data_IF_217997309800
#
_entry.id   IF_217997309800
#
_cell.length_a   1.000
_cell.length_b   1.000
_cell.length_c   1.000
_cell.angle_alpha   90.00
_cell.angle_beta   90.00
_cell.angle_gamma   90.00
#
_symmetry.space_group_name_H-M   'P 1'
#
loop_
_entity.id
_entity.type
_entity.pdbx_description
1 polymer ?
#
# COMPACT_ATOMS: atom_id res chain seq x y z
N UNK A 1 -3.12 12.61 12.91
CA UNK A 1 -3.04 12.93 11.65
C UNK A 1 -2.36 11.53 10.70
N UNK A 2 -1.67 11.69 9.73
CA UNK A 2 -0.88 10.89 9.11
C UNK A 2 0.64 11.69 9.84
N UNK A 3 1.82 10.84 10.10
CA UNK A 3 3.19 11.32 9.92
C UNK A 3 3.75 11.96 8.63
N UNK A 4 4.18 13.28 8.76
CA UNK A 4 4.59 13.73 7.67
C UNK A 4 6.20 12.98 6.98
N UNK A 5 6.85 12.39 8.14
CA UNK A 5 8.11 12.33 7.83
C UNK A 5 8.43 10.51 8.03
N UNK A 6 7.44 9.96 7.86
CA UNK A 6 7.47 8.34 8.33
C UNK A 6 6.21 7.38 8.04
N UNK A 7 5.76 6.22 8.66
CA UNK A 7 4.70 5.65 8.17
C UNK A 7 4.28 5.61 9.48
N UNK A 8 3.04 5.41 9.66
CA UNK A 8 1.93 5.63 10.59
C UNK A 8 0.74 7.19 10.68
N UNK A 9 0.50 7.45 12.01
CA UNK A 9 -0.32 8.36 12.37
C UNK A 9 0.94 8.85 13.81
N UNK A 10 0.20 10.62 13.87
CA UNK A 10 1.26 11.25 14.88
C UNK A 10 0.41 10.46 16.28
N UNK A 11 -0.66 10.06 16.69
CA UNK A 11 -0.87 9.48 17.34
C UNK A 11 -0.71 8.15 17.41
N UNK A 12 -0.09 7.38 16.61
CA UNK A 12 0.56 5.97 16.69
C UNK A 12 1.10 6.06 18.06
N UNK A 13 1.43 4.70 18.48
CA UNK A 13 3.24 4.48 19.40
C UNK A 13 3.74 3.63 18.74
N UNK A 14 3.76 3.94 17.18
CA UNK A 14 4.87 3.08 16.76
C UNK A 14 6.16 3.74 16.52
N UNK A 15 7.17 4.48 17.45
CA UNK A 15 8.10 4.39 18.19
C UNK A 15 8.91 2.70 18.26
N UNK A 16 8.96 2.07 17.02
CA UNK A 16 10.12 0.57 17.53
C UNK A 16 11.19 1.64 18.09
N UNK A 17 11.13 0.99 19.25
CA UNK A 17 12.52 0.99 19.57
C UNK A 17 12.85 -0.19 19.26
N UNK A 18 14.60 0.19 18.82
CA UNK A 18 14.93 -1.60 17.95
C UNK A 18 15.37 -2.16 19.18
N UNK A 19 15.01 -3.09 19.76
CA UNK A 19 15.50 -4.32 20.84
C UNK A 19 16.69 -4.81 20.86
N UNK A 20 18.04 -4.74 22.16
CA UNK A 20 19.31 -4.95 21.71
C UNK A 20 19.62 -5.92 21.06
N UNK A 21 19.14 -7.44 21.26
CA UNK A 21 18.80 -8.13 20.48
C UNK A 21 19.20 -7.59 18.11
N UNK A 22 18.18 -7.11 18.08
CA UNK A 22 18.02 -6.54 16.94
C UNK A 22 19.61 -5.39 16.13
N UNK A 23 19.04 -4.85 17.00
CA UNK A 23 20.56 -3.16 17.42
C UNK A 23 21.67 -4.29 16.64
N UNK A 24 22.12 -5.28 17.73
CA UNK A 24 23.55 -6.01 17.83
C UNK A 24 23.46 -6.90 16.55
N UNK A 25 22.58 -7.46 15.50
CA UNK A 25 21.96 -7.79 14.64
C UNK A 25 22.65 -6.90 13.46
N UNK A 26 21.99 -5.96 13.24
CA UNK A 26 22.33 -4.79 12.40
C UNK A 26 24.01 -4.62 12.35
N UNK A 27 24.49 -4.08 13.78
CA UNK A 27 25.79 -3.48 13.66
C UNK A 27 26.63 -4.96 12.90
N UNK A 28 26.62 -5.71 13.50
CA UNK A 28 27.40 -7.17 13.20
C UNK A 28 27.12 -7.36 11.67
N UNK A 29 25.80 -6.57 10.57
CA UNK A 29 25.79 -6.83 9.29
C UNK A 29 26.30 -5.56 8.47
N UNK A 30 26.00 -4.33 9.16
CA UNK A 30 25.91 -3.11 8.27
C UNK A 30 27.18 -2.48 9.03
N UNK A 31 27.70 -2.78 10.22
CA UNK A 31 28.44 -1.93 10.84
C UNK A 31 27.67 -0.73 11.72
N UNK A 32 28.74 0.01 12.89
CA UNK A 32 28.15 1.48 13.59
C UNK A 32 27.31 2.22 12.50
N UNK A 33 25.86 2.66 12.66
CA UNK A 33 25.14 3.69 11.94
C UNK A 33 25.69 4.82 12.31
N UNK A 34 25.60 5.93 11.54
CA UNK A 34 25.88 7.50 11.84
C UNK A 34 24.04 7.97 11.98
N UNK A 35 23.88 8.79 13.02
CA UNK A 35 22.35 9.19 13.34
C UNK A 35 22.90 10.40 12.32
N UNK A 36 21.32 9.92 11.64
CA UNK A 36 20.75 11.27 10.67
C UNK A 36 20.36 12.35 11.37
N UNK A 37 20.74 13.82 10.83
CA UNK A 37 19.71 14.97 11.13
C UNK A 37 18.06 14.58 11.20
N UNK A 38 17.54 15.37 12.45
CA UNK A 38 16.14 15.18 12.75
C UNK A 38 15.94 16.82 12.40
N UNK A 39 14.76 16.25 10.49
CA UNK A 39 14.27 18.28 10.54
C UNK A 39 12.89 17.84 11.37
N UNK A 40 12.33 18.80 12.07
CA UNK A 40 10.84 18.98 11.97
C UNK A 40 10.28 19.15 10.99
N UNK A 41 9.38 19.57 10.89
CA UNK A 41 7.71 19.35 10.14
C UNK A 41 8.15 21.51 9.93
N UNK A 42 8.49 22.27 10.44
CA UNK A 42 8.75 23.31 9.91
C UNK A 42 10.22 23.99 9.58
N UNK A 43 10.89 23.18 9.73
CA UNK A 43 12.15 23.61 8.60
C UNK A 43 11.88 22.95 7.63
N UNK A 44 11.14 22.11 7.39
CA UNK A 44 10.87 21.77 5.44
C UNK A 44 9.77 22.57 5.19
N UNK A 45 8.74 22.89 6.13
CA UNK A 45 7.31 24.12 5.75
C UNK A 45 8.21 25.52 5.01
N UNK A 46 9.51 25.99 5.79
CA UNK A 46 10.55 26.92 5.79
C UNK A 46 10.81 26.69 4.08
N UNK A 47 11.21 25.79 3.80
CA UNK A 47 11.96 25.81 2.50
C UNK A 47 10.95 25.81 1.18
N UNK A 48 9.12 25.97 1.43
CA UNK A 48 8.30 25.51 0.23
C UNK A 48 8.06 26.74 -0.22
N UNK A 49 8.26 27.08 -1.75
CA UNK A 49 8.58 27.94 -2.90
C UNK A 49 6.68 28.44 -2.48
N UNK A 50 6.66 29.93 -3.08
CA UNK A 50 4.95 30.14 -3.24
C UNK A 50 4.30 29.53 -4.24
N UNK A 51 3.31 29.11 -4.46
CA UNK A 51 2.40 28.55 -5.13
C UNK A 51 2.72 29.43 -6.78
N UNK A 52 2.60 28.45 -7.55
CA UNK A 52 2.34 28.92 -8.83
C UNK A 52 1.10 29.22 -9.49
N UNK A 53 0.07 28.67 -8.58
CA UNK A 53 -1.45 28.14 -9.21
C UNK A 53 -2.25 29.49 -9.05
N UNK A 54 -2.85 30.06 -9.41
CA UNK A 54 -4.06 31.24 -9.39
C UNK A 54 -5.41 30.45 -7.98
N UNK A 55 -5.48 30.94 -7.59
CA UNK A 55 -6.88 30.66 -6.62
C UNK A 55 -8.06 29.91 -6.89
N UNK A 56 -8.39 28.64 -6.66
CA UNK A 56 -9.07 28.04 -7.13
C UNK A 56 -9.89 27.17 -5.96
N UNK A 57 -11.09 26.98 -5.78
CA UNK A 57 -12.31 26.82 -4.85
C UNK A 57 -11.64 25.56 -4.38
N UNK A 58 -11.75 24.87 -4.94
CA UNK A 58 -11.14 23.27 -4.50
C UNK A 58 -9.84 23.04 -4.13
N UNK A 59 -8.61 24.17 -4.43
CA UNK A 59 -7.04 23.51 -4.23
C UNK A 59 -6.66 24.46 -2.94
N UNK A 60 -5.85 23.97 -2.16
CA UNK A 60 -5.65 24.36 -1.15
C UNK A 60 -3.76 24.64 -1.25
N UNK A 61 -3.20 25.77 -1.18
CA UNK A 61 -1.83 26.12 -1.31
C UNK A 61 -0.69 26.40 -0.07
N UNK A 62 -1.34 26.04 0.88
CA UNK A 62 -0.53 26.27 2.63
C UNK A 62 0.77 25.22 2.46
N UNK A 63 1.34 25.65 3.04
CA UNK A 63 3.00 25.12 2.93
C UNK A 63 3.13 23.39 3.56
N UNK A 64 1.87 23.46 4.50
CA UNK A 64 1.97 22.30 5.52
C UNK A 64 1.11 20.93 4.73
N UNK A 65 0.07 21.01 4.27
CA UNK A 65 -0.50 20.38 3.17
C UNK A 65 0.72 19.74 1.59
N UNK A 66 1.28 21.10 1.26
CA UNK A 66 2.06 20.41 0.12
C UNK A 66 3.77 19.82 1.12
N UNK A 67 3.94 19.88 1.84
CA UNK A 67 4.70 18.92 2.10
C UNK A 67 4.34 17.69 2.72
N UNK A 68 2.80 17.92 3.42
CA UNK A 68 2.58 16.40 3.65
C UNK A 68 2.18 15.60 2.31
N UNK A 69 2.49 16.07 0.95
CA UNK A 69 2.31 15.59 -0.43
C UNK A 69 2.85 15.76 -1.32
N UNK A 70 4.66 15.93 -0.39
CA UNK A 70 6.13 15.65 -1.60
C UNK A 70 6.60 14.32 -2.04
N UNK A 71 6.31 13.92 -1.28
CA UNK A 71 6.95 12.60 -0.50
C UNK A 71 6.29 10.94 -0.75
N UNK A 72 6.71 9.85 -1.54
CA UNK A 72 6.29 8.50 -0.92
C UNK A 72 6.53 7.75 -0.06
N UNK A 73 6.71 6.62 0.46
CA UNK A 73 7.18 5.78 1.46
C UNK A 73 8.80 4.86 0.87
N UNK A 74 8.91 5.20 -0.05
CA UNK A 74 10.47 4.71 -0.39
C UNK A 74 11.46 4.74 0.78
N UNK A 75 12.76 3.82 0.67
CA UNK A 75 13.69 4.56 1.54
C UNK A 75 14.67 5.82 1.33
N UNK A 76 15.01 6.59 0.15
CA UNK A 76 15.59 7.30 -0.41
C UNK A 76 14.38 8.88 0.58
N UNK A 77 13.33 8.82 0.00
CA UNK A 77 11.91 9.45 0.57
C UNK A 77 12.32 9.55 2.05
N UNK A 78 12.29 8.40 2.56
CA UNK A 78 12.21 8.87 4.09
C UNK A 78 13.24 9.18 4.82
N UNK A 79 14.65 8.79 4.42
CA UNK A 79 16.08 10.14 4.29
C UNK A 79 16.07 11.53 3.86
N UNK A 80 15.53 11.80 2.75
CA UNK A 80 14.86 13.38 2.47
C UNK A 80 14.13 14.08 3.64
N UNK A 81 12.81 13.26 3.93
CA UNK A 81 11.98 13.62 4.69
C UNK A 81 12.50 13.71 6.31
N UNK A 82 13.43 12.83 6.96
CA UNK A 82 14.08 12.78 8.30
C UNK A 82 15.48 13.87 8.55
N UNK A 83 16.18 14.16 7.09
CA UNK A 83 17.37 14.76 7.01
C UNK A 83 16.83 16.71 6.96
N UNK A 84 15.39 16.44 6.11
CA UNK A 84 15.02 17.40 5.46
C UNK A 84 15.22 18.26 4.51
N UNK A 85 15.47 16.95 3.86
CA UNK A 85 16.83 17.58 2.16
C UNK A 85 15.22 17.46 1.12
N UNK A 86 13.74 17.68 1.53
CA UNK A 86 13.00 17.70 0.85
C UNK A 86 13.02 19.20 -0.47
N UNK A 87 13.16 19.32 -1.54
CA UNK A 87 13.22 20.51 -2.26
C UNK A 87 12.26 20.54 -3.62
N UNK A 88 11.46 19.75 -3.57
CA UNK A 88 10.34 19.42 -4.70
C UNK A 88 8.64 19.14 -3.93
N UNK A 89 7.99 20.11 -4.23
CA UNK A 89 6.70 20.20 -4.04
C UNK A 89 5.37 20.82 -4.63
N UNK A 90 4.15 19.76 -4.51
CA UNK A 90 3.31 20.47 -5.43
C UNK A 90 2.97 21.52 -5.29
N UNK A 91 2.58 22.93 -6.30
CA UNK A 91 1.83 23.98 -6.00
C UNK A 91 0.58 23.66 -5.60
N UNK A 92 -0.11 22.83 -5.66
CA UNK A 92 -1.37 23.18 -4.21
C UNK A 92 -1.75 21.42 -4.31
N UNK A 93 -2.78 21.10 -3.91
CA UNK A 93 -3.30 20.00 -3.37
C UNK A 93 -5.15 19.94 -3.56
N UNK A 94 -5.54 19.46 -3.73
CA UNK A 94 -7.15 19.40 -4.15
C UNK A 94 -7.57 18.14 -3.51
N UNK A 95 -8.74 18.17 -2.72
CA UNK A 95 -9.69 17.25 -1.97
C UNK A 95 -10.68 16.79 -2.52
N UNK A 96 -11.36 16.44 -3.47
CA UNK A 96 -12.45 15.76 -4.45
C UNK A 96 -13.29 15.32 -3.53
N UNK A 97 -14.52 15.77 -3.18
CA UNK A 97 -15.38 14.87 -2.76
C UNK A 97 -16.62 13.81 -3.83
N UNK A 98 -15.86 13.95 -5.36
CA UNK A 98 -17.14 13.57 -6.07
C UNK A 98 -16.49 13.44 -7.41
N UNK A 99 -17.14 12.57 -8.44
CA UNK A 99 -16.19 12.42 -9.72
C UNK A 99 -16.11 13.39 -10.38
N UNK A 100 -17.19 14.45 -10.30
CA UNK A 100 -17.90 15.67 -10.75
C UNK A 100 -16.75 16.44 -10.48
N UNK A 101 -16.17 16.72 -9.45
CA UNK A 101 -15.15 17.70 -9.05
C UNK A 101 -13.43 17.47 -9.23
N UNK A 102 -13.32 16.03 -9.40
CA UNK A 102 -12.04 15.29 -10.34
C UNK A 102 -12.07 16.05 -11.56
N UNK A 103 -13.40 15.80 -12.54
CA UNK A 103 -13.23 15.95 -13.80
C UNK A 103 -13.42 17.62 -14.04
N UNK A 104 -13.68 18.53 -12.73
CA UNK A 104 -13.68 19.78 -12.65
C UNK A 104 -12.25 20.41 -12.68
N UNK A 105 -11.78 19.82 -11.98
CA UNK A 105 -10.00 20.10 -11.69
C UNK A 105 -9.41 19.55 -12.39
N UNK A 106 -9.70 18.25 -13.62
CA UNK A 106 -8.71 17.87 -14.75
C UNK A 106 -9.15 19.22 -15.94
N UNK A 107 -9.73 19.42 -16.18
CA UNK A 107 -10.42 20.86 -16.87
C UNK A 107 -9.54 22.02 -16.34
N UNK A 108 -9.73 22.20 -15.25
CA UNK A 108 -8.33 23.34 -14.97
C UNK A 108 -7.07 23.33 -15.25
N UNK A 109 -6.83 21.80 -14.92
CA UNK A 109 -5.63 21.65 -15.15
C UNK A 109 -5.07 21.24 -16.38
N UNK A 110 -6.20 21.30 -17.72
CA UNK A 110 -5.89 21.12 -19.65
C UNK A 110 -5.87 22.39 -19.20
N UNK A 111 -6.80 23.54 -19.34
CA UNK A 111 -7.01 25.27 -19.68
C UNK A 111 -5.59 25.70 -19.20
N UNK A 112 -5.03 25.19 -18.13
CA UNK A 112 -3.93 25.89 -17.02
C UNK A 112 -2.37 25.37 -17.47
N UNK A 113 -2.58 23.87 -18.11
CA UNK A 113 -1.24 23.67 -18.70
C UNK A 113 -1.00 22.51 -17.31
N UNK A 114 -1.40 22.43 -16.14
CA UNK A 114 -0.60 21.69 -15.07
C UNK A 114 -0.44 20.56 -15.40
N UNK A 115 0.83 20.17 -14.47
CA UNK A 115 0.82 18.08 -14.32
C UNK A 115 -0.29 18.07 -12.83
N UNK A 116 -0.64 17.08 -13.16
CA UNK A 116 -1.48 16.38 -12.17
C UNK A 116 -0.53 15.04 -11.63
N UNK A 117 -0.76 15.11 -10.31
CA UNK A 117 -0.23 13.57 -9.38
C UNK A 117 -1.39 13.41 -8.97
N UNK A 118 -2.21 12.17 -9.47
CA UNK A 118 -3.12 11.74 -8.38
C UNK A 118 -2.88 10.91 -7.30
N UNK A 119 -3.21 10.93 -6.30
CA UNK A 119 -3.00 10.60 -4.88
C UNK A 119 -3.59 10.06 -4.17
N UNK A 120 -3.37 8.59 -3.92
CA UNK A 120 -4.48 7.94 -2.91
C UNK A 120 -3.67 7.72 -1.31
N UNK A 121 -3.24 6.86 -0.92
CA UNK A 121 -2.65 6.79 0.44
C UNK A 121 -0.96 6.76 0.71
N UNK A 122 -0.55 7.92 -0.61
CA UNK A 122 0.76 8.13 -0.56
C UNK A 122 1.80 7.13 -0.45
N UNK A 123 1.45 5.95 -0.40
CA UNK A 123 2.30 4.50 0.32
C UNK A 123 3.13 4.36 -1.32
N UNK A 124 3.04 4.83 -2.10
CA UNK A 124 4.17 4.49 -3.35
C UNK A 124 6.01 4.39 -2.86
N UNK A 125 6.42 3.56 -3.44
CA UNK A 125 7.59 3.24 -2.61
C UNK A 125 8.70 3.25 -3.99
N UNK A 126 7.95 3.58 -5.57
CA UNK A 126 8.79 3.84 -6.69
C UNK A 126 9.10 5.75 -6.97
N UNK A 127 8.27 6.36 -6.19
CA UNK A 127 8.64 7.79 -6.27
C UNK A 127 7.88 7.94 -7.30
N UNK A 128 6.74 7.52 -7.79
CA UNK A 128 5.74 7.86 -9.02
C UNK A 128 4.69 9.08 -8.44
N UNK A 129 4.41 9.28 -7.06
CA UNK A 129 3.76 10.67 -6.21
C UNK A 129 4.79 11.74 -6.78
N UNK A 130 6.05 11.71 -6.21
CA UNK A 130 6.84 12.86 -6.11
C UNK A 130 6.81 13.83 -7.08
N UNK A 131 6.63 15.07 -7.27
CA UNK A 131 7.16 16.00 -7.65
C UNK A 131 8.32 16.08 -8.38
N UNK A 132 8.18 16.59 -9.84
CA UNK A 132 9.48 16.81 -10.73
C UNK A 132 9.81 18.07 -10.80
N UNK A 133 11.10 18.12 -11.44
CA UNK A 133 11.07 19.18 -11.77
C UNK A 133 10.58 19.58 -13.18
N UNK A 134 9.69 20.81 -12.81
CA UNK A 134 8.99 20.90 -14.22
C UNK A 134 8.70 22.89 -14.43
N UNK A 135 8.74 23.59 -15.63
CA UNK A 135 8.30 24.78 -15.64
C UNK A 135 6.64 24.69 -14.87
N UNK A 136 6.05 23.92 -15.57
CA UNK A 136 4.65 23.66 -15.35
C UNK A 136 4.28 23.70 -13.60
N UNK A 137 3.20 24.51 -13.16
CA UNK A 137 2.66 24.33 -11.78
C UNK A 137 2.40 22.44 -11.69
N UNK A 138 2.19 22.12 -10.70
CA UNK A 138 2.21 20.73 -10.47
C UNK A 138 0.48 21.07 -9.25
N UNK A 139 -0.03 20.13 -9.57
CA UNK A 139 -1.32 19.84 -8.87
C UNK A 139 -1.44 18.38 -8.22
N UNK A 140 -1.42 18.33 -7.07
CA UNK A 140 -1.60 16.69 -6.31
C UNK A 140 -3.11 16.77 -6.02
N UNK A 141 -4.10 15.72 -6.75
CA UNK A 141 -5.31 15.11 -6.33
C UNK A 141 -5.48 14.18 -5.74
N UNK A 142 -5.43 14.39 -4.00
CA UNK A 142 -5.85 13.69 -2.81
C UNK A 142 -7.09 13.29 -2.94
N UNK A 143 -7.51 11.84 -3.36
CA UNK A 143 -8.72 10.75 -3.64
C UNK A 143 -9.13 10.61 -1.87
N UNK A 144 -8.90 10.84 -1.12
CA UNK A 144 -8.83 10.46 0.89
C UNK A 144 -10.21 10.44 0.92
N UNK A 145 -11.04 11.85 0.73
CA UNK A 145 -12.29 12.16 0.69
C UNK A 145 -13.09 11.35 -0.03
N UNK A 146 -13.08 10.73 -1.11
CA UNK A 146 -14.08 9.73 -2.04
C UNK A 146 -13.43 8.25 -1.46
N UNK A 147 -14.14 7.77 -0.30
CA UNK A 147 -13.32 6.41 0.95
C UNK A 147 -15.02 5.93 1.49
N UNK A 148 -16.21 6.31 1.00
CA UNK A 148 -17.13 5.22 1.54
C UNK A 148 -17.46 4.05 0.61
N UNK A 149 -18.17 3.14 0.69
CA UNK A 149 -19.14 1.95 0.20
C UNK A 149 -20.41 3.09 -0.37
N UNK A 150 -20.04 2.86 -2.03
CA UNK A 150 -21.64 3.12 -2.78
C UNK A 150 -22.61 2.58 -3.01
N UNK A 151 -22.16 0.84 -2.94
CA UNK A 151 -23.10 0.37 -3.37
C UNK A 151 -22.69 -1.58 -3.16
N UNK A 152 -23.71 -2.13 -2.53
CA UNK A 152 -23.04 -3.47 -2.34
C UNK A 152 -24.22 -3.99 -3.42
N UNK A 153 -24.26 -5.40 -4.21
CA UNK A 153 -24.75 -6.39 -4.61
C UNK A 153 -24.27 -7.89 -4.10
N UNK A 154 -25.41 -8.20 -3.34
CA UNK A 154 -24.58 -9.59 -2.83
C UNK A 154 -25.23 -10.73 -3.72
N UNK A 155 -26.04 -10.81 -4.42
CA UNK A 155 -26.46 -11.41 -5.67
C UNK A 155 -25.28 -11.92 -6.58
N UNK A 156 -24.71 -10.61 -7.39
CA UNK A 156 -23.40 -10.58 -8.24
C UNK A 156 -22.29 -10.43 -7.26
N UNK A 157 -22.29 -10.86 -6.08
CA UNK A 157 -20.85 -10.37 -4.94
C UNK A 157 -19.99 -9.59 -5.80
N UNK A 158 -20.78 -8.26 -5.80
CA UNK A 158 -20.03 -7.25 -6.20
C UNK A 158 -20.46 -5.79 -5.44
N UNK A 159 -19.25 -5.04 -4.92
CA UNK A 159 -19.14 -3.89 -4.14
C UNK A 159 -18.93 -2.87 -4.82
N UNK A 160 -18.78 -1.67 -4.83
CA UNK A 160 -18.53 -0.31 -5.42
C UNK A 160 -18.36 0.58 -4.27
N UNK A 161 -16.82 1.57 -4.08
CA UNK A 161 -16.35 1.99 -3.09
C UNK A 161 -15.90 3.37 -3.80
N UNK A 162 -15.72 4.37 -3.35
CA UNK A 162 -15.11 5.61 -3.63
C UNK A 162 -13.49 5.45 -3.86
N UNK A 163 -12.51 5.72 -4.95
CA UNK A 163 -11.44 5.12 -5.27
C UNK A 163 -10.59 5.51 -3.71
N UNK A 164 -10.38 6.68 -3.35
CA UNK A 164 -9.76 7.06 -1.53
C UNK A 164 -10.24 6.39 -0.42
N UNK A 165 -10.79 4.98 -0.59
CA UNK A 165 -11.47 3.98 0.33
C UNK A 165 -10.07 3.16 0.93
N UNK A 166 -9.57 2.98 2.10
CA UNK A 166 -8.31 2.32 2.41
C UNK A 166 -9.06 1.32 3.37
N UNK A 167 -7.93 0.28 3.25
CA UNK A 167 -8.06 -0.91 3.68
C UNK A 167 -9.26 -1.59 4.81
N UNK A 168 -8.53 -0.73 5.83
CA UNK A 168 -9.79 -0.58 7.02
C UNK A 168 -11.18 -0.25 6.74
N UNK A 169 -11.50 0.42 5.91
CA UNK A 169 -12.35 0.66 5.83
C UNK A 169 -13.52 -0.22 4.92
N UNK A 170 -12.37 -0.25 3.76
CA UNK A 170 -13.32 -1.76 2.72
C UNK A 170 -13.79 -2.72 3.76
N UNK A 171 -12.71 -3.31 4.60
CA UNK A 171 -13.26 -4.65 5.50
C UNK A 171 -14.33 -4.46 6.14
N UNK A 172 -13.81 -3.10 6.83
CA UNK A 172 -15.30 -3.00 7.98
C UNK A 172 -16.59 -2.72 7.38
N UNK A 173 -16.28 -1.95 6.06
CA UNK A 173 -17.88 -2.00 5.62
C UNK A 173 -18.55 -3.09 4.83
N UNK A 174 -17.71 -4.10 4.10
CA UNK A 174 -18.31 -5.78 3.93
C UNK A 174 -18.13 -6.28 4.80
N UNK A 175 -17.27 -6.43 5.74
CA UNK A 175 -17.77 -7.26 7.25
C UNK A 175 -19.14 -7.06 7.66
N UNK A 176 -19.80 -5.61 7.67
CA UNK A 176 -21.12 -5.38 8.56
C UNK A 176 -22.22 -6.14 6.86
N UNK A 177 -21.84 -6.61 6.19
CA UNK A 177 -22.79 -7.47 5.14
C UNK A 177 -22.60 -8.86 5.23
N UNK A 178 -21.47 -9.39 5.54
CA UNK A 178 -21.18 -10.86 5.77
C UNK A 178 -19.63 -11.32 4.63
N UNK A 179 -18.98 -10.12 4.07
CA UNK A 179 -18.20 -10.08 3.10
C UNK A 179 -17.03 -9.56 3.30
N UNK A 180 -15.51 -9.97 2.53
CA UNK A 180 -14.48 -9.44 2.92
C UNK A 180 -14.17 -9.41 1.33
N UNK A 181 -13.27 -8.27 0.77
CA UNK A 181 -12.80 -7.99 -0.11
C UNK A 181 -11.20 -9.47 0.18
N UNK A 182 -10.08 -9.74 0.80
CA UNK A 182 -9.51 -10.38 1.24
C UNK A 182 -8.04 -9.57 0.52
N UNK A 183 -7.92 -8.76 0.14
CA UNK A 183 -6.66 -8.08 -0.53
C UNK A 183 -6.10 -7.11 0.72
N UNK A 184 -5.12 -7.43 1.34
CA UNK A 184 -3.85 -7.19 2.29
C UNK A 184 -2.67 -7.20 1.69
N UNK A 185 -2.37 -5.86 1.15
CA UNK A 185 -0.89 -5.58 0.84
C UNK A 185 -0.67 -5.35 2.23
N UNK A 186 1.14 -4.87 2.07
CA UNK A 186 1.73 -4.56 3.23
C UNK A 186 1.43 -2.79 3.78
N UNK A 187 0.62 -2.82 2.63
CA UNK A 187 0.47 -0.70 3.20
C UNK A 187 -1.01 -0.99 3.33
N UNK A 188 -1.57 -1.75 3.71
CA UNK A 188 -2.84 -1.98 3.51
C UNK A 188 -3.75 -0.61 4.63
N UNK A 189 -3.71 -0.66 5.39
CA UNK A 189 -3.67 0.13 6.52
C UNK A 189 -3.92 1.68 5.91
N UNK A 190 -3.18 2.14 5.03
CA UNK A 190 -2.56 3.53 4.18
C UNK A 190 -2.99 3.65 2.98
N UNK A 191 -2.98 2.12 2.71
CA UNK A 191 -3.25 2.57 1.20
C UNK A 191 -4.57 2.41 0.55
N UNK A 192 -5.18 2.48 -0.25
CA UNK A 192 -6.28 2.85 -1.57
C UNK A 192 -6.36 1.69 -2.31
N UNK A 193 -8.06 2.08 -2.10
CA UNK A 193 -8.37 1.03 -3.80
C UNK A 193 -8.02 1.46 -4.50
N UNK A 194 -8.37 2.78 -5.17
CA UNK A 194 -7.88 2.80 -6.53
C UNK A 194 -6.44 2.91 -6.60
N UNK A 195 -5.61 3.12 -5.96
CA UNK A 195 -4.33 3.14 -5.42
C UNK A 195 -3.42 1.59 -5.96
N UNK A 196 -4.49 0.37 -5.70
CA UNK A 196 -4.38 -0.93 -5.33
C UNK A 196 -4.48 -1.05 -6.91
N UNK A 197 -5.92 -0.67 -7.74
CA UNK A 197 -6.19 -0.69 -9.06
C UNK A 197 -4.30 -0.13 -9.75
N UNK A 198 -4.31 0.98 -9.70
CA UNK A 198 -3.20 1.72 -9.94
C UNK A 198 -1.90 0.90 -9.95
N UNK A 199 -1.47 0.65 -8.77
CA UNK A 199 -0.63 -0.09 -9.29
C UNK A 199 -0.39 -1.65 -9.23
N UNK A 200 -1.77 -2.29 -9.57
CA UNK A 200 -2.05 -4.00 -9.83
C UNK A 200 -1.04 -4.26 -8.77
N UNK A 201 -1.54 -4.25 -7.52
CA UNK A 201 -0.96 -4.36 -5.89
C UNK A 201 -0.91 -6.08 -5.96
N UNK A 202 -0.14 -6.43 -5.50
CA UNK A 202 -0.87 -7.95 -4.69
C UNK A 202 -0.95 -7.85 -2.85
N UNK A 203 -1.54 -9.10 -1.99
CA UNK A 203 -1.88 -8.92 -0.89
C UNK A 203 -1.36 -10.62 -0.56
N UNK A 204 -1.10 -10.15 1.01
CA UNK A 204 -0.26 -11.51 1.56
C UNK A 204 -1.14 -12.88 1.20
N UNK A 205 -2.80 -12.62 1.12
CA UNK A 205 -3.55 -13.76 0.94
C UNK A 205 -3.74 -13.77 -0.85
N UNK A 206 -3.14 -13.40 -1.79
CA UNK A 206 -3.29 -13.33 -2.80
C UNK A 206 -3.56 -14.54 -3.43
N UNK A 207 -3.18 -15.69 -2.81
CA UNK A 207 -3.06 -17.20 -3.13
C UNK A 207 -4.47 -17.77 -2.93
N UNK A 208 -5.40 -17.62 -2.29
CA UNK A 208 -6.62 -18.09 -1.95
C UNK A 208 -7.60 -16.47 -2.84
N UNK A 209 -7.48 -15.51 -2.09
CA UNK A 209 -8.82 -14.61 -3.25
C UNK A 209 -7.87 -14.06 -4.39
N UNK A 210 -6.73 -13.95 -4.78
CA UNK A 210 -6.46 -13.50 -5.93
C UNK A 210 -5.78 -12.25 -5.69
N UNK A 211 -4.96 -11.79 -6.74
CA UNK A 211 -4.67 -10.41 -6.79
C UNK A 211 -5.70 -8.99 -7.27
N UNK A 212 -5.19 -7.83 -7.12
CA UNK A 212 -6.31 -6.83 -7.17
C UNK A 212 -6.74 -7.32 -8.73
N UNK A 213 -6.07 -7.43 -9.75
CA UNK A 213 -6.78 -7.76 -11.62
C UNK A 213 -8.02 -8.77 -11.45
N UNK A 214 -7.86 -10.12 -10.04
CA UNK A 214 -8.69 -10.63 -10.36
C UNK A 214 -10.01 -9.85 -9.08
N UNK A 215 -9.69 -9.31 -8.57
CA UNK A 215 -10.76 -8.70 -7.56
C UNK A 215 -11.34 -7.57 -8.80
N UNK A 216 -11.08 -6.68 -9.41
CA UNK A 216 -11.44 -5.38 -10.16
C UNK A 216 -12.34 -5.91 -11.32
N UNK A 217 -13.47 -5.30 -11.47
CA UNK A 217 -14.62 -6.15 -11.72
C UNK A 217 -15.10 -4.58 -13.13
N UNK A 218 -14.96 -3.34 -12.46
CA UNK A 218 -14.79 -2.03 -13.15
C UNK A 218 -15.20 -1.07 -12.58
N UNK A 219 -15.12 0.22 -13.14
CA UNK A 219 -15.08 1.59 -11.85
C UNK A 219 -15.51 2.53 -13.25
N UNK A 220 -15.19 3.63 -12.68
CA UNK A 220 -15.43 4.88 -13.39
C UNK A 220 -13.45 5.83 -13.13
N UNK A 221 -13.41 6.32 -14.41
CA UNK A 221 -12.04 7.14 -14.86
C UNK A 221 -12.25 8.16 -15.50
N UNK A 222 -11.91 9.41 -14.64
CA UNK A 222 -11.68 10.66 -15.18
C UNK A 222 -10.76 10.93 -15.60
N UNK A 223 -10.77 11.40 -17.27
CA UNK A 223 -9.56 11.81 -18.16
C UNK A 223 -9.30 13.15 -18.93
N UNK A 224 -8.76 13.65 -19.28
CA UNK A 224 -8.10 14.89 -19.96
C UNK A 224 -9.64 15.27 -20.64
N UNK A 225 -10.02 14.01 -21.43
CA UNK A 225 -10.77 13.96 -22.61
C UNK A 225 -12.05 13.31 -22.32
N UNK A 226 -13.01 13.25 -21.30
CA UNK A 226 -13.86 12.87 -20.86
C UNK A 226 -13.85 11.62 -19.97
N UNK A 227 -14.90 10.98 -19.03
CA UNK A 227 -15.19 9.82 -18.73
C UNK A 227 -15.02 8.70 -19.12
N UNK A 228 -14.53 7.91 -18.24
CA UNK A 228 -14.56 6.68 -19.16
C UNK A 228 -15.32 5.56 -17.89
N UNK A 229 -16.36 4.91 -18.48
CA UNK A 229 -16.77 3.80 -17.94
C UNK A 229 -16.29 2.32 -17.87
N UNK A 230 -15.94 1.32 -17.44
CA UNK A 230 -15.45 0.35 -17.62
C UNK A 230 -16.60 -0.48 -16.81
N UNK A 231 -17.81 -1.34 -17.53
CA UNK A 231 -18.72 -1.83 -16.94
C UNK A 231 -18.21 -3.16 -16.46
N UNK A 232 -19.12 -3.64 -15.53
CA UNK A 232 -18.73 -4.96 -15.13
C UNK A 232 -19.18 -6.52 -15.30
N UNK A 233 -19.08 -5.87 -16.69
CA UNK A 233 -18.91 -7.68 -17.39
C UNK A 233 -17.92 -8.70 -16.93
N UNK A 234 -18.55 -10.15 -16.63
CA UNK A 234 -17.50 -10.53 -16.03
C UNK A 234 -16.17 -11.00 -17.39
N UNK A 235 -17.01 -11.41 -18.32
CA UNK A 235 -15.91 -11.72 -19.57
C UNK A 235 -16.80 -11.31 -20.77
N UNK A 236 -15.92 -10.79 -21.58
CA UNK A 236 -15.89 -9.99 -23.17
C UNK A 236 -15.10 -10.85 -23.93
N UNK A 237 -15.97 -10.95 -25.17
CA UNK A 237 -14.80 -11.37 -26.89
C UNK A 237 -15.03 -10.64 -27.30
N UNK A 238 -15.31 -9.10 -27.29
CA UNK A 238 -15.53 -8.44 -27.86
C UNK A 238 -14.44 -7.02 -27.71
N UNK A 239 -13.02 -7.13 -28.54
CA UNK A 239 -12.03 -6.40 -27.96
C UNK A 239 -11.14 -6.76 -26.95
N UNK A 240 -10.09 -5.63 -26.95
CA UNK A 240 -9.19 -5.52 -25.58
C UNK A 240 -10.33 -5.15 -24.25
N UNK A 241 -9.45 -5.71 -23.16
CA UNK A 241 -10.44 -5.98 -21.73
C UNK A 241 -9.43 -4.30 -21.65
N UNK A 242 -10.38 -3.41 -20.94
CA UNK A 242 -9.89 -1.78 -20.85
C UNK A 242 -9.77 -2.05 -19.25
N UNK A 243 -9.79 -2.82 -18.73
CA UNK A 243 -9.41 -3.29 -17.06
C UNK A 243 -7.93 -3.42 -17.27
N UNK A 244 -7.71 -3.88 -17.73
CA UNK A 244 -6.26 -4.62 -18.34
C UNK A 244 -5.20 -3.19 -18.61
N UNK A 245 -6.21 -2.05 -19.08
CA UNK A 245 -5.16 -0.95 -19.41
C UNK A 245 -4.94 -0.47 -18.80
N UNK A 246 -6.09 -0.36 -16.92
CA UNK A 246 -6.32 0.89 -16.34
C UNK A 246 -5.46 0.40 -14.95
N UNK A 247 -5.38 -1.23 -14.77
CA UNK A 247 -4.13 -1.69 -13.86
C UNK A 247 -2.97 -1.98 -14.12
N UNK A 248 -2.33 -1.01 -12.89
CA UNK A 248 -0.84 -0.65 -13.36
C UNK A 248 -0.39 0.40 -14.28
N UNK A 249 -1.89 1.22 -14.21
CA UNK A 249 -1.21 2.69 -15.35
C UNK A 249 -0.87 3.81 -14.38
N UNK A 250 -0.76 3.85 -13.00
CA UNK A 250 -0.12 4.24 -12.22
C UNK A 250 -0.60 6.11 -12.40
N UNK A 251 -1.91 6.07 -12.45
CA UNK A 251 -2.59 7.64 -13.07
C UNK A 251 -2.30 8.22 -14.17
N UNK A 252 -1.42 7.57 -14.98
CA UNK A 252 -1.37 8.14 -15.89
C UNK A 252 -2.43 7.83 -17.56
N UNK A 253 -3.15 7.62 -17.16
CA UNK A 253 -4.52 7.27 -17.99
C UNK A 253 -5.53 8.22 -17.50
N UNK A 254 -5.87 8.66 -16.51
CA UNK A 254 -6.60 9.20 -16.08
C UNK A 254 -6.62 8.85 -14.41
N UNK A 255 -7.79 9.47 -13.75
CA UNK A 255 -8.01 9.52 -11.79
C UNK A 255 -8.74 8.39 -11.73
N UNK A 256 -9.01 7.67 -11.01
CA UNK A 256 -9.90 6.26 -10.80
C UNK A 256 -10.71 7.19 -9.59
N UNK A 257 -12.14 7.21 -9.86
CA UNK A 257 -12.95 8.10 -8.79
C UNK A 257 -13.91 7.06 -8.19
N UNK A 258 -14.26 5.76 -8.76
CA UNK A 258 -14.59 4.34 -8.57
C UNK A 258 -14.56 2.77 -8.80
N UNK A 259 -14.56 2.15 -7.89
CA UNK A 259 -13.81 1.09 -7.86
C UNK A 259 -14.61 0.13 -7.78
N UNK A 260 -15.58 -1.10 -8.40
CA UNK A 260 -16.58 -1.77 -8.24
C UNK A 260 -15.21 -3.02 -8.11
N UNK A 261 -15.27 -4.34 -6.99
CA UNK A 261 -14.87 -5.66 -6.76
C UNK A 261 -15.85 -6.55 -6.59
N UNK A 262 -15.04 -8.01 -6.57
CA UNK A 262 -15.59 -9.01 -6.88
C UNK A 262 -15.02 -9.22 -5.06
N UNK A 263 -16.61 -9.69 -4.42
CA UNK A 263 -16.25 -9.60 -2.88
C UNK A 263 -16.52 -11.05 -2.64
N UNK A 264 -16.03 -11.90 -1.31
CA UNK A 264 -16.18 -13.28 -0.75
C UNK A 264 -17.03 -12.95 0.51
N UNK A 265 -17.43 -14.35 0.41
CA UNK A 265 -18.03 -14.39 1.86
C UNK A 265 -16.77 -14.19 2.78
N UNK A 266 -17.37 -13.95 3.91
CA UNK A 266 -16.73 -13.87 5.26
C UNK A 266 -16.04 -15.59 5.58
N UNK A 267 -14.90 -15.82 6.01
CA UNK A 267 -14.48 -17.54 5.94
C UNK A 267 -14.97 -17.24 7.61
N UNK A 268 -15.15 -18.32 7.96
CA UNK A 268 -15.60 -19.32 9.62
C UNK A 268 -14.23 -19.42 10.50
N UNK A 269 -13.43 -19.81 9.57
CA UNK A 269 -11.83 -19.53 9.97
C UNK A 269 -10.97 -19.67 9.46
N UNK A 270 -9.81 -18.78 10.22
CA UNK A 270 -8.47 -18.17 9.93
C UNK A 270 -7.55 -18.60 10.45
N UNK A 271 -6.17 -19.59 10.13
CA UNK A 271 -5.29 -20.06 10.95
C UNK A 271 -3.90 -19.83 10.43
N UNK A 272 -2.84 -19.31 10.96
CA UNK A 272 -1.97 -19.01 10.60
C UNK A 272 -1.04 -20.01 11.09
N UNK A 273 0.23 -20.29 10.65
CA UNK A 273 0.76 -21.98 11.41
C UNK A 273 2.74 -21.25 10.66
N UNK A 274 3.56 -21.45 11.50
CA UNK A 274 5.01 -21.41 10.99
C UNK A 274 5.37 -22.67 11.13
N UNK A 275 6.36 -22.96 10.37
CA UNK A 275 7.20 -23.99 10.15
C UNK A 275 8.65 -24.10 9.78
N UNK A 276 9.65 -24.41 10.35
CA UNK A 276 10.97 -24.44 10.35
C UNK A 276 11.94 -25.35 9.17
N UNK A 277 12.52 -25.09 8.57
CA UNK A 277 12.88 -25.92 7.53
C UNK A 277 15.03 -25.90 8.01
N UNK A 278 15.80 -26.88 7.34
CA UNK A 278 17.11 -26.91 7.98
C UNK A 278 17.77 -26.04 6.78
N UNK A 279 17.36 -25.73 5.57
CA UNK A 279 18.14 -24.98 4.90
C UNK A 279 17.12 -24.61 3.64
N UNK A 280 17.57 -23.52 3.18
CA UNK A 280 16.66 -22.96 1.91
C UNK A 280 16.17 -24.24 0.54
N UNK A 281 16.71 -24.82 0.67
CA UNK A 281 16.66 -26.12 -0.51
C UNK A 281 15.56 -26.48 -0.35
N UNK A 282 15.70 -27.15 1.02
CA UNK A 282 14.69 -27.77 1.50
C UNK A 282 12.88 -27.27 1.69
N UNK A 283 13.50 -26.01 2.28
CA UNK A 283 12.23 -24.99 2.24
C UNK A 283 11.62 -24.63 0.64
N UNK A 284 12.21 -24.15 -0.16
CA UNK A 284 11.55 -24.14 -1.39
C UNK A 284 11.29 -25.29 -2.02
N UNK A 285 11.54 -26.47 -1.86
CA UNK A 285 11.00 -27.69 -2.39
C UNK A 285 9.61 -27.65 -1.89
N UNK A 286 9.92 -27.77 -0.32
CA UNK A 286 8.46 -27.77 -0.06
C UNK A 286 7.49 -26.73 -0.24
N UNK A 287 7.53 -25.64 -0.30
CA UNK A 287 6.87 -24.75 -0.90
C UNK A 287 6.63 -24.82 -2.37
N UNK A 288 7.46 -24.86 -3.03
CA UNK A 288 7.26 -25.60 -4.51
C UNK A 288 6.26 -26.81 -5.08
N UNK A 289 6.48 -27.82 -3.96
CA UNK A 289 5.31 -28.84 -3.87
C UNK A 289 4.23 -28.70 -3.38
N UNK A 290 3.84 -27.58 -2.23
CA UNK A 290 2.63 -27.19 -1.96
C UNK A 290 1.60 -26.39 -2.88
N UNK A 291 2.66 -25.49 -3.80
CA UNK A 291 2.25 -24.62 -5.06
C UNK A 291 1.46 -25.93 -6.02
N UNK A 292 2.64 -26.46 -6.40
CA UNK A 292 2.65 -27.57 -7.53
C UNK A 292 1.22 -28.52 -7.17
N UNK A 293 0.91 -29.14 -5.54
CA UNK A 293 0.10 -29.87 -5.92
C UNK A 293 -1.51 -28.95 -5.64
N UNK A 294 -1.46 -28.12 -5.69
CA UNK A 294 -2.75 -26.66 -5.37
C UNK A 294 -3.00 -27.41 -4.25
N UNK A 295 -2.39 -27.32 -2.86
CA UNK A 295 -2.66 -27.20 -1.52
C UNK A 295 -3.44 -25.88 -1.15
N UNK A 296 -4.94 -26.30 -1.02
CA UNK A 296 -5.96 -25.15 -0.36
C UNK A 296 -5.26 -24.01 0.95
N UNK A 297 -4.31 -23.83 0.60
CA UNK A 297 -3.72 -22.34 1.65
C UNK A 297 -4.15 -21.18 0.71
N UNK A 298 -4.17 -20.38 2.09
CA UNK A 298 -4.86 -18.72 1.69
C UNK A 298 -3.21 -17.94 1.54
N UNK A 299 -2.13 -18.31 2.37
CA UNK A 299 -0.72 -17.59 2.19
C UNK A 299 0.05 -18.33 2.21
N UNK A 300 1.21 -18.39 1.62
CA UNK A 300 2.63 -18.81 1.68
C UNK A 300 3.71 -18.14 1.50
N UNK A 301 4.37 -17.59 2.71
CA UNK A 301 5.59 -17.34 2.70
C UNK A 301 6.76 -17.71 3.12
N UNK A 302 8.06 -17.61 2.45
CA UNK A 302 9.29 -18.28 3.22
C UNK A 302 9.96 -17.20 3.14
N UNK A 303 10.93 -17.18 4.31
CA UNK A 303 11.81 -16.30 4.86
C UNK A 303 13.25 -17.10 4.81
N UNK A 304 14.25 -16.40 3.80
CA UNK A 304 15.52 -17.06 3.62
C UNK A 304 16.41 -16.85 4.86
N UNK A 305 17.15 -17.37 5.10
CA UNK A 305 18.36 -18.02 6.60
C UNK A 305 18.07 -16.07 7.41
N UNK A 306 18.75 -15.02 7.06
CA UNK A 306 18.75 -13.80 7.31
C UNK A 306 17.75 -13.37 7.19
N UNK A 307 16.75 -13.08 6.63
CA UNK A 307 15.12 -12.78 6.85
C UNK A 307 14.45 -14.01 7.91
N UNK A 308 14.67 -14.62 8.10
CA UNK A 308 14.02 -15.53 9.37
C UNK A 308 14.85 -15.00 10.80
N UNK A 309 16.09 -14.99 10.74
CA UNK A 309 16.45 -13.86 12.17
C UNK A 309 16.14 -12.89 12.47
N UNK A 310 16.31 -12.32 11.36
CA UNK A 310 15.62 -10.73 11.67
C UNK A 310 13.91 -10.45 12.19
N UNK A 311 13.06 -11.30 12.02
CA UNK A 311 11.90 -11.87 11.75
C UNK A 311 11.79 -12.26 13.34
N UNK A 312 12.39 -13.24 13.48
CA UNK A 312 12.61 -13.61 15.25
C UNK A 312 12.77 -12.71 15.78
N UNK A 313 13.87 -11.86 15.91
CA UNK A 313 14.39 -10.79 16.92
C UNK A 313 13.66 -9.74 16.74
N UNK A 314 13.35 -9.40 15.50
CA UNK A 314 12.16 -8.30 15.79
C UNK A 314 10.53 -8.34 16.54
N UNK A 315 10.26 -9.73 16.52
CA UNK A 315 8.90 -10.42 17.26
C UNK A 315 9.37 -10.67 18.77
N UNK A 316 10.10 -10.97 18.76
CA UNK A 316 10.95 -10.63 20.29
C UNK A 316 10.69 -9.54 21.15
N UNK A 317 10.40 -8.42 20.57
CA UNK A 317 10.54 -6.74 20.84
C UNK A 317 11.74 -6.81 22.44
N UNK A 318 11.73 -6.04 23.31
CA UNK A 318 12.91 -5.86 24.21
C UNK A 318 13.50 -7.02 24.62
N UNK A 319 13.12 -8.12 24.52
CA UNK A 319 13.39 -9.33 25.59
C UNK A 319 13.44 -10.53 24.33
N UNK A 320 15.08 -10.77 24.17
CA UNK A 320 15.53 -11.69 22.82
C UNK A 320 15.73 -13.14 24.18
N UNK A 321 15.07 -13.41 24.87
CA UNK A 321 15.85 -14.86 25.64
C UNK A 321 14.78 -16.00 25.14
N UNK A 322 13.41 -15.67 24.50
CA UNK A 322 12.68 -16.86 24.21
C UNK A 322 13.48 -16.88 23.09
N UNK A 323 14.11 -15.86 21.85
CA UNK A 323 14.58 -16.31 20.64
C UNK A 323 15.37 -17.59 20.80
N UNK A 324 16.47 -17.30 21.90
CA UNK A 324 17.69 -17.93 22.19
C UNK A 324 17.01 -19.23 22.37
N UNK A 325 16.09 -19.51 23.31
CA UNK A 325 15.51 -20.90 23.57
C UNK A 325 14.90 -21.69 22.52
N UNK A 326 14.12 -21.35 21.47
CA UNK A 326 13.57 -21.42 20.60
C UNK A 326 15.08 -22.04 19.17
N UNK A 327 15.66 -20.85 19.34
CA UNK A 327 17.21 -21.64 19.03
C UNK A 327 17.60 -22.89 18.95
N UNK A 328 17.92 -22.84 20.68
CA UNK A 328 18.48 -24.05 20.94
C UNK A 328 17.44 -25.31 20.50
N UNK A 329 16.17 -24.88 20.77
CA UNK A 329 15.20 -26.08 20.60
C UNK A 329 14.58 -26.64 18.94
N UNK A 330 15.09 -25.58 18.10
CA UNK A 330 15.28 -26.26 16.97
C UNK A 330 16.71 -26.49 16.37
N UNK A 331 17.71 -26.45 16.74
CA UNK A 331 19.08 -26.93 16.49
C UNK A 331 18.86 -28.17 16.95
N UNK A 332 18.68 -28.85 18.71
CA UNK A 332 18.66 -30.02 18.82
C UNK A 332 17.28 -30.99 17.79
N UNK A 333 16.66 -30.50 17.08
CA UNK A 333 15.95 -30.71 15.82
C UNK A 333 16.64 -31.21 13.90
N UNK A 334 17.90 -30.73 14.53
CA UNK A 334 18.36 -30.87 13.69
C UNK A 334 18.20 -29.41 12.10
N UNK A 335 17.63 -27.97 13.00
CA UNK A 335 17.34 -26.83 11.79
C UNK A 335 18.05 -26.10 12.84
N UNK A 336 19.17 -25.93 12.36
CA UNK A 336 19.84 -25.05 13.22
C UNK A 336 20.58 -23.65 12.53
N UNK A 337 21.61 -23.28 12.25
CA UNK A 337 22.15 -22.12 11.11
C UNK A 337 21.83 -22.54 9.88
N UNK A 338 21.60 -21.48 9.21
CA UNK A 338 20.78 -21.92 7.93
C UNK A 338 19.60 -21.90 7.84
N UNK A 339 18.82 -22.12 9.45
CA UNK A 339 17.26 -22.38 9.10
C UNK A 339 16.77 -21.44 8.35
N UNK A 340 15.39 -21.85 7.67
CA UNK A 340 14.26 -20.89 7.06
C UNK A 340 12.97 -20.85 7.39
N UNK A 341 12.12 -19.90 8.03
CA UNK A 341 10.74 -19.93 8.15
C UNK A 341 10.01 -20.05 7.01
N UNK A 342 8.89 -20.94 6.87
CA UNK A 342 7.42 -20.81 6.22
C UNK A 342 6.69 -20.30 6.95
N UNK A 343 6.08 -19.39 6.71
CA UNK A 343 4.65 -19.02 7.08
C UNK A 343 3.91 -19.24 6.17
N UNK A 344 2.63 -19.99 7.03
CA UNK A 344 1.21 -20.37 5.75
C UNK A 344 0.10 -20.02 6.43
N UNK A 345 -1.29 -20.00 5.89
CA UNK A 345 -2.30 -19.72 6.06
C UNK A 345 -3.58 -20.55 5.81
N UNK A 346 -4.23 -20.80 6.31
CA UNK A 346 -5.64 -21.72 5.80
C UNK A 346 -6.60 -20.85 6.16
N UNK A 347 -7.90 -21.00 5.37
CA UNK A 347 -8.66 -20.21 5.11
C UNK A 347 -10.09 -20.68 4.64
N UNK A 348 -11.06 -21.02 5.41
CA UNK A 348 -12.27 -21.91 4.77
C UNK A 348 -13.45 -22.19 6.16
N UNK A 349 -14.28 -23.10 5.79
CA UNK A 349 -15.29 -23.25 6.97
C UNK A 349 -14.93 -24.25 7.88
N UNK A 350 -15.87 -24.15 9.19
CA UNK A 350 -15.68 -24.86 10.21
C UNK A 350 -15.24 -27.00 10.19
#
# INVERSE_FOLDING_TARGET
MRLWNGWGNEDSDLTMELSSGLRSLLEALVGTGTALPQATLNDVISKVPNTRLDIHPLIITDAETRVRHARGQSLPDWLDMHSGNVDKFPDGVAFPESSEQVRELLVHAKENNLVVIPYGGGTSVVGHINPENTDKPILTIDMGKMNSMMSIDTESQLATFGAGAPGPIVEEELKKHGYTLGHFPQSWELSTLGGWVASRSSGQQSLHYGRIENMFAGGRIETLNGTMIIPTIPASSAGPDVREMILGSEGRLGIITEVTIRITPLPEKEKFQVVFFPSWEIGMSAARELIQQRVALSMVRLSNPLETTSLLYMGAGSDSSGVVALEESLSKKGVGEGKVMMTFGVTGSA
#
